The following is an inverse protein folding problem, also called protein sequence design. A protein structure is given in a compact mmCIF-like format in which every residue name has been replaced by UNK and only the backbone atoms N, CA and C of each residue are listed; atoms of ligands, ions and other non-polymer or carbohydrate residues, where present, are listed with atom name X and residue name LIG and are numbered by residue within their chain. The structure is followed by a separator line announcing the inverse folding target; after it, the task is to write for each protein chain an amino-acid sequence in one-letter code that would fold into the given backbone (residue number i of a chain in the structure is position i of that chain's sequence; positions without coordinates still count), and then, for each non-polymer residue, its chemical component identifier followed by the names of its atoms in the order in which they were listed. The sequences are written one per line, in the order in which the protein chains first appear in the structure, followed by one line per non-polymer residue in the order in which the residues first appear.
data_IF_567480313270
#
_entry.id   IF_567480313270
#
_cell.length_a   1.000
_cell.length_b   1.000
_cell.length_c   1.000
_cell.angle_alpha   90.00
_cell.angle_beta   90.00
_cell.angle_gamma   90.00
#
_symmetry.space_group_name_H-M   'P 1'
#
loop_
_entity.id
_entity.type
_entity.pdbx_description
1 polymer ?
#
# COMPACT_ATOMS: atom_id res chain seq x y z
N UNK A 1 27.18 -21.93 18.03
CA UNK A 1 26.48 -20.83 17.48
C UNK A 1 26.54 -19.49 18.65
N UNK A 2 26.90 -18.73 18.97
CA UNK A 2 27.06 -18.05 19.68
C UNK A 2 25.25 -16.75 19.63
N UNK A 3 24.86 -16.33 20.95
CA UNK A 3 24.11 -15.99 21.31
C UNK A 3 24.16 -14.45 20.43
N UNK A 4 25.14 -14.01 20.13
CA UNK A 4 24.87 -12.54 19.44
C UNK A 4 24.84 -12.65 18.18
N UNK A 5 25.21 -14.14 17.11
CA UNK A 5 25.44 -14.27 15.88
C UNK A 5 23.73 -14.82 15.72
N UNK A 6 22.91 -15.25 16.53
CA UNK A 6 21.43 -15.63 16.53
C UNK A 6 20.71 -13.83 16.55
N UNK A 7 21.19 -13.51 17.38
CA UNK A 7 20.46 -11.95 17.60
C UNK A 7 21.04 -11.27 15.92
N UNK A 8 21.81 -11.25 15.54
CA UNK A 8 22.41 -10.68 14.50
C UNK A 8 21.43 -11.37 13.39
N UNK A 9 21.19 -12.62 12.91
CA UNK A 9 20.71 -13.22 11.79
C UNK A 9 18.99 -12.94 12.69
N UNK A 10 18.51 -13.06 13.54
CA UNK A 10 17.23 -12.32 13.57
C UNK A 10 16.59 -11.12 13.15
N UNK A 11 17.12 -9.80 13.89
CA UNK A 11 17.53 -8.86 13.24
C UNK A 11 17.50 -8.72 11.67
N UNK A 12 18.40 -9.41 10.90
CA UNK A 12 18.14 -9.58 9.58
C UNK A 12 17.45 -10.13 8.77
N UNK A 13 16.65 -11.19 9.25
CA UNK A 13 15.81 -11.79 8.94
C UNK A 13 14.27 -11.23 9.12
N UNK A 14 14.47 -10.25 10.42
CA UNK A 14 13.07 -9.22 10.55
C UNK A 14 13.28 -8.43 9.65
N UNK A 15 14.16 -7.66 9.00
CA UNK A 15 14.45 -6.44 8.60
C UNK A 15 13.98 -7.10 6.78
N UNK A 16 14.55 -8.32 6.47
CA UNK A 16 14.40 -9.26 5.44
C UNK A 16 12.87 -9.71 4.93
N UNK A 17 11.88 -9.71 5.81
CA UNK A 17 10.37 -10.00 5.23
C UNK A 17 9.56 -8.57 4.35
N UNK A 18 10.22 -9.15 3.12
CA UNK A 18 9.50 -9.00 2.10
C UNK A 18 7.99 -9.14 2.03
N UNK A 19 7.39 -8.38 2.64
CA UNK A 19 5.83 -8.69 2.72
C UNK A 19 5.34 -7.37 2.70
N UNK A 20 4.11 -6.86 1.98
CA UNK A 20 3.38 -5.89 2.20
C UNK A 20 2.90 -5.88 3.95
N UNK A 21 3.19 -4.79 4.18
CA UNK A 21 1.89 -4.77 5.71
C UNK A 21 0.53 -4.56 5.23
N UNK A 22 0.26 -5.38 5.74
CA UNK A 22 -1.21 -5.98 5.62
C UNK A 22 -1.91 -6.34 6.98
N UNK A 23 -3.07 -6.19 7.49
CA UNK A 23 -4.15 -7.09 7.83
C UNK A 23 -4.50 -8.31 7.54
N UNK A 24 -4.27 -8.56 6.17
CA UNK A 24 -5.00 -10.22 5.44
C UNK A 24 -4.93 -11.31 6.47
N UNK A 25 -5.50 -11.74 6.37
CA UNK A 25 -5.61 -13.69 6.62
C UNK A 25 -5.59 -14.68 5.76
N UNK A 26 -5.63 -15.49 5.89
CA UNK A 26 -5.76 -16.49 4.74
C UNK A 26 -7.15 -16.71 4.38
N UNK A 27 -8.34 -16.05 4.98
CA UNK A 27 -9.77 -16.33 5.13
C UNK A 27 -9.78 -15.01 3.81
N UNK A 28 -10.01 -15.54 2.70
CA UNK A 28 -10.92 -15.15 1.97
C UNK A 28 -11.99 -14.14 1.53
N UNK A 29 -12.81 -14.44 2.55
CA UNK A 29 -14.06 -14.28 2.75
C UNK A 29 -14.27 -13.09 4.21
N UNK A 30 -13.10 -12.43 4.20
CA UNK A 30 -12.88 -11.31 5.67
C UNK A 30 -12.73 -10.28 4.65
N UNK A 31 -12.82 -8.75 4.38
CA UNK A 31 -12.53 -7.91 3.80
C UNK A 31 -11.60 -7.43 4.73
N UNK A 32 -9.80 -6.88 3.98
CA UNK A 32 -8.81 -6.69 4.43
C UNK A 32 -7.89 -5.61 3.71
N UNK A 33 -7.32 -4.90 4.53
CA UNK A 33 -6.54 -3.80 4.01
C UNK A 33 -5.23 -4.10 3.86
N UNK A 34 -4.20 -4.00 2.64
CA UNK A 34 -3.34 -3.25 2.30
C UNK A 34 -2.63 -2.15 2.41
N UNK A 35 -1.33 -1.47 3.80
CA UNK A 35 -0.89 -0.44 3.62
C UNK A 35 0.40 0.09 3.06
N UNK A 36 0.34 1.31 2.94
CA UNK A 36 1.20 1.52 1.50
C UNK A 36 1.13 3.01 1.70
N UNK A 37 2.93 3.22 1.73
CA UNK A 37 3.29 4.84 1.90
C UNK A 37 3.67 5.26 0.15
N UNK A 38 3.06 6.36 0.03
CA UNK A 38 3.76 7.24 -1.23
C UNK A 38 5.41 6.25 -1.51
N UNK A 39 6.45 6.35 -0.54
CA UNK A 39 7.60 5.95 -1.03
C UNK A 39 7.75 4.63 -1.19
N UNK A 40 6.84 3.68 -0.82
CA UNK A 40 6.95 2.59 -1.38
C UNK A 40 6.95 2.06 -2.76
N UNK A 41 7.79 1.26 -3.16
CA UNK A 41 7.18 0.41 -4.79
C UNK A 41 6.06 0.35 -4.67
N UNK A 42 5.40 -0.68 -4.16
CA UNK A 42 4.34 -0.76 -4.12
C UNK A 42 3.43 -0.46 -4.56
N UNK A 43 3.31 1.06 -3.83
CA UNK A 43 2.28 1.73 -4.25
C UNK A 43 2.60 2.87 -5.47
N UNK A 44 3.75 3.09 -5.45
CA UNK A 44 4.09 4.13 -7.03
C UNK A 44 4.41 2.93 -8.19
N UNK A 45 4.24 1.81 -8.26
CA UNK A 45 4.85 1.00 -9.09
C UNK A 45 3.87 -0.24 -9.54
N UNK A 46 3.00 -0.16 -8.75
CA UNK A 46 1.98 -1.39 -8.56
C UNK A 46 0.64 -0.95 -8.59
N UNK A 47 -0.07 0.14 -7.35
CA UNK A 47 -1.40 0.33 -7.45
C UNK A 47 -1.66 1.56 -8.15
N UNK A 48 -0.66 2.30 -8.54
CA UNK A 48 -0.67 4.00 -8.64
C UNK A 48 -0.99 3.36 -11.09
N UNK A 49 -0.66 2.08 -10.49
CA UNK A 49 -0.70 1.87 -12.26
C UNK A 49 -1.72 1.24 -12.57
N UNK A 50 -2.66 0.00 -11.74
CA UNK A 50 -3.71 -0.43 -11.48
C UNK A 50 -4.72 0.56 -11.84
N UNK A 51 -4.96 2.26 -10.84
CA UNK A 51 -5.97 2.76 -11.49
C UNK A 51 -6.54 3.08 -12.79
N UNK A 52 -5.81 2.57 -13.53
CA UNK A 52 -5.78 3.37 -14.86
C UNK A 52 -5.78 4.84 -15.18
N UNK A 53 -6.35 5.14 -16.40
CA UNK A 53 -5.06 6.13 -17.10
C UNK A 53 -6.64 7.47 -16.61
N UNK A 54 -7.51 7.11 -16.74
CA UNK A 54 -8.52 8.03 -16.25
C UNK A 54 -8.91 8.70 -14.77
N UNK A 55 -8.45 7.61 -13.75
CA UNK A 55 -8.11 7.79 -12.38
C UNK A 55 -6.90 8.80 -12.15
N UNK A 56 -6.03 8.12 -12.74
CA UNK A 56 -4.53 8.93 -12.22
C UNK A 56 -4.65 10.39 -13.06
N UNK A 57 -5.51 10.39 -14.71
CA UNK A 57 -4.79 11.97 -15.03
C UNK A 57 -5.81 12.59 -15.33
N UNK A 58 -7.47 12.12 -14.93
CA UNK A 58 -8.11 13.11 -15.18
C UNK A 58 -9.04 13.24 -13.65
N UNK A 59 -8.72 12.06 -12.76
CA UNK A 59 -9.29 12.95 -11.46
C UNK A 59 -7.89 13.12 -10.34
N UNK A 60 -6.87 13.31 -11.53
CA UNK A 60 -5.37 13.14 -10.78
C UNK A 60 -5.45 12.51 -9.17
N UNK A 61 -5.63 10.68 -9.80
CA UNK A 61 -5.35 10.43 -8.09
C UNK A 61 -3.64 9.79 -7.50
N UNK A 62 -3.34 9.70 -6.99
CA UNK A 62 -1.95 9.48 -6.52
C UNK A 62 -1.36 9.83 -6.46
N UNK A 63 -0.35 9.75 -5.25
CA UNK A 63 0.47 10.79 -4.53
C UNK A 63 1.95 10.42 -4.74
N UNK A 64 2.86 11.84 -4.81
CA UNK A 64 4.16 11.54 -5.11
C UNK A 64 4.69 10.91 -4.38
N UNK A 65 6.04 10.21 -4.59
CA UNK A 65 6.98 9.79 -2.90
C UNK A 65 7.53 11.03 -2.00
N UNK A 66 7.34 11.99 -2.38
CA UNK A 66 7.47 13.75 -1.89
C UNK A 66 5.90 14.14 -1.12
N UNK A 67 5.09 13.28 -1.09
CA UNK A 67 3.68 14.17 -0.02
C UNK A 67 3.25 12.80 0.57
N UNK A 68 4.56 13.19 1.46
CA UNK A 68 4.31 11.96 2.78
C UNK A 68 3.55 12.63 4.31
N UNK A 69 2.98 13.70 4.13
CA UNK A 69 2.39 14.48 4.38
C UNK A 69 1.01 13.97 5.48
N UNK A 70 0.73 13.52 6.29
CA UNK A 70 -0.59 13.02 6.83
C UNK A 70 -1.66 13.78 6.07
N UNK A 71 -1.82 15.26 6.13
CA UNK A 71 -2.57 15.62 5.18
C UNK A 71 -3.13 15.07 3.93
N UNK A 72 -1.72 15.36 3.49
CA UNK A 72 -2.16 14.58 1.94
C UNK A 72 -2.36 13.62 1.51
N UNK A 73 -2.19 12.43 2.51
CA UNK A 73 -2.49 11.16 2.70
C UNK A 73 -3.89 10.81 2.83
N UNK A 74 -4.59 11.36 4.03
CA UNK A 74 -6.03 12.04 4.18
C UNK A 74 -6.84 12.11 3.19
N UNK A 75 -6.84 12.83 2.48
CA UNK A 75 -6.95 13.92 1.34
C UNK A 75 -7.25 13.09 -0.16
N UNK A 76 -6.07 12.31 0.02
CA UNK A 76 -6.21 11.15 -1.40
C UNK A 76 -6.87 10.11 -1.06
N UNK A 77 -6.70 9.63 0.34
CA UNK A 77 -7.75 8.75 0.70
C UNK A 77 -9.54 8.73 0.47
N UNK A 78 -9.89 10.12 0.99
CA UNK A 78 -11.05 10.41 0.63
C UNK A 78 -11.23 10.72 -0.63
N UNK A 79 -10.64 10.89 -1.75
CA UNK A 79 -10.78 11.25 -3.45
C UNK A 79 -10.84 9.68 -3.32
N UNK A 80 -10.37 8.94 -3.46
CA UNK A 80 -10.08 7.28 -4.03
C UNK A 80 -11.22 6.48 -3.45
N UNK A 81 -12.10 7.03 -2.30
CA UNK A 81 -13.03 6.23 -1.95
C UNK A 81 -14.42 6.85 -3.02
N UNK A 82 -14.31 8.05 -2.79
CA UNK A 82 -15.45 8.19 -4.19
C UNK A 82 -15.46 7.79 -5.35
N UNK A 83 -14.50 7.52 -6.17
CA UNK A 83 -13.80 6.76 -7.25
C UNK A 83 -14.31 5.57 -7.21
N UNK A 84 -13.42 4.70 -6.52
CA UNK A 84 -13.47 3.10 -6.66
C UNK A 84 -14.36 2.98 -5.97
N UNK A 85 -15.15 3.28 -5.08
CA UNK A 85 -16.52 2.78 -4.38
C UNK A 85 -17.49 2.92 -5.29
N UNK A 86 -17.34 4.28 -6.14
CA UNK A 86 -18.30 3.88 -7.32
C UNK A 86 -18.35 2.97 -8.47
N UNK A 87 -17.42 2.69 -8.88
CA UNK A 87 -16.67 1.98 -9.76
C UNK A 87 -16.11 0.19 -9.33
N UNK A 88 -16.75 -0.20 -8.28
CA UNK A 88 -16.42 -1.67 -7.77
C UNK A 88 -17.94 -2.62 -8.27
N UNK A 89 -17.62 -3.19 -9.00
CA UNK A 89 -18.40 -4.26 -9.46
C UNK A 89 -19.42 -3.75 -10.74
N UNK A 90 -18.85 -3.38 -12.24
CA UNK A 90 -19.75 -3.94 -13.22
C UNK A 90 -19.65 -5.28 -13.81
N UNK A 91 -20.37 -6.24 -13.40
CA UNK A 91 -21.20 -7.44 -13.30
C UNK A 91 -20.11 -8.25 -15.01
#
# INVERSE_FOLDING_TARGET
MNLLNIVILISIFTNISFGYKTNCTDEVSKPCTVFMTPTEDAYQNVFIKLLGPVLRYVYHLGLNPNQTKPKDIAEENEKMQMYLDSSTIVR
#
